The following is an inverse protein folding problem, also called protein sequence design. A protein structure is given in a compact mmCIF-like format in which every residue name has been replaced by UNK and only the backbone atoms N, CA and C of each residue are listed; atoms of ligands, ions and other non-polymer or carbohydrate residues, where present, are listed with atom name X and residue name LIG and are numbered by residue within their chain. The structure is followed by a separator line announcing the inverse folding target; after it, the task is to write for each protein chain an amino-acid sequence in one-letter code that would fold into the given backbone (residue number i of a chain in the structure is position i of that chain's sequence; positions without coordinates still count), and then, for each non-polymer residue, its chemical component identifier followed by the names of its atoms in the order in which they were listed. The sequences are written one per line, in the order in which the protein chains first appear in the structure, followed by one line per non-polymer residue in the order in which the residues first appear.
data_IF_389696872048
#
_entry.id   IF_389696872048
#
_cell.length_a   1.000
_cell.length_b   1.000
_cell.length_c   1.000
_cell.angle_alpha   90.00
_cell.angle_beta   90.00
_cell.angle_gamma   90.00
#
_symmetry.space_group_name_H-M   'P 1'
#
loop_
_entity.id
_entity.type
_entity.pdbx_description
1 polymer ?
#
# COMPACT_ATOMS: atom_id res chain seq x y z
N UNK A 1 -11.44 -3.52 -14.86
CA UNK A 1 -10.21 -4.34 -14.08
C UNK A 1 -10.60 -4.23 -12.63
N UNK A 2 -10.53 -2.91 -12.46
CA UNK A 2 -11.25 -2.57 -10.70
C UNK A 2 -12.28 -1.52 -10.40
N UNK A 3 -13.64 -2.11 -9.70
CA UNK A 3 -14.55 -1.72 -9.44
C UNK A 3 -14.36 -0.83 -7.75
N UNK A 4 -14.68 -0.03 -6.92
CA UNK A 4 -15.03 1.51 -7.84
C UNK A 4 -14.38 2.02 -8.41
N UNK A 5 -14.84 3.03 -9.24
CA UNK A 5 -13.59 3.93 -10.04
C UNK A 5 -12.73 4.71 -9.08
N UNK A 6 -13.47 5.11 -7.90
CA UNK A 6 -12.39 6.18 -7.30
C UNK A 6 -11.32 5.76 -7.01
N UNK A 7 -11.05 4.30 -6.54
CA UNK A 7 -9.89 3.27 -6.37
C UNK A 7 -9.41 3.12 -7.19
N UNK A 8 -9.34 3.26 -8.18
CA UNK A 8 -8.78 2.87 -9.33
C UNK A 8 -7.28 3.79 -9.92
N UNK A 9 -7.74 5.07 -9.37
CA UNK A 9 -6.39 6.21 -9.12
C UNK A 9 -5.68 5.82 -8.13
N UNK A 10 -5.87 4.89 -7.14
CA UNK A 10 -4.89 4.49 -5.99
C UNK A 10 -4.13 3.36 -6.87
N UNK A 11 -4.12 2.64 -7.55
CA UNK A 11 -3.64 1.71 -8.35
C UNK A 11 -2.38 2.37 -9.06
N UNK A 12 -2.89 3.26 -9.67
CA UNK A 12 -2.24 4.06 -10.81
C UNK A 12 -1.36 5.25 -10.54
N UNK A 13 -1.30 5.21 -9.48
CA UNK A 13 -0.90 6.13 -8.28
C UNK A 13 1.03 6.14 -8.53
N UNK A 14 1.49 5.07 -8.25
CA UNK A 14 2.55 4.59 -8.51
C UNK A 14 3.36 5.01 -9.74
N UNK A 15 2.78 4.35 -10.99
CA UNK A 15 2.75 4.79 -12.41
C UNK A 15 2.76 6.70 -13.00
N UNK A 16 1.41 7.11 -12.55
CA UNK A 16 1.68 8.56 -12.52
C UNK A 16 2.64 9.14 -11.79
N UNK A 17 2.96 8.78 -10.66
CA UNK A 17 4.23 9.43 -10.24
C UNK A 17 5.91 9.29 -10.83
N UNK A 18 5.92 8.45 -11.30
CA UNK A 18 7.12 7.61 -11.82
C UNK A 18 7.16 8.13 -13.23
N UNK A 19 5.87 7.73 -13.91
CA UNK A 19 6.38 8.71 -15.05
C UNK A 19 6.20 7.00 -15.75
N UNK A 20 5.27 6.90 -17.29
CA UNK A 20 4.90 5.98 -17.98
C UNK A 20 6.52 4.80 -18.67
N UNK A 21 7.17 5.61 -18.97
CA UNK A 21 9.00 5.59 -19.51
C UNK A 21 9.12 4.38 -18.69
N UNK A 22 9.53 4.57 -17.15
CA UNK A 22 10.22 3.71 -15.83
C UNK A 22 9.34 2.34 -16.64
N UNK A 23 7.81 2.11 -16.71
CA UNK A 23 7.87 1.03 -16.84
C UNK A 23 7.49 0.11 -17.98
N UNK A 24 7.57 0.70 -19.43
CA UNK A 24 7.86 0.32 -20.44
C UNK A 24 8.32 -1.21 -20.66
N UNK A 25 9.50 -1.26 -19.99
CA UNK A 25 10.52 -2.41 -20.21
C UNK A 25 10.14 -3.17 -18.64
N UNK A 26 8.68 -3.29 -18.00
CA UNK A 26 8.56 -4.23 -17.11
C UNK A 26 7.22 -4.74 -17.43
N UNK A 27 7.05 -6.19 -17.26
CA UNK A 27 5.85 -6.53 -17.43
C UNK A 27 5.76 -6.99 -15.79
N UNK A 28 4.41 -6.70 -15.10
CA UNK A 28 4.01 -6.98 -13.71
C UNK A 28 2.87 -7.50 -13.35
N UNK A 29 3.16 -8.82 -13.15
CA UNK A 29 2.02 -9.56 -12.60
C UNK A 29 1.47 -9.86 -10.93
N UNK A 30 0.63 -8.92 -10.20
CA UNK A 30 0.10 -9.09 -9.07
C UNK A 30 -1.12 -10.26 -8.77
N UNK A 31 -0.41 -10.98 -7.80
CA UNK A 31 -1.84 -11.71 -6.78
C UNK A 31 -1.85 -11.15 -5.57
N UNK A 32 -3.34 -11.12 -5.20
CA UNK A 32 -3.09 -10.67 -3.65
C UNK A 32 -4.47 -11.51 -2.84
N UNK A 33 -4.26 -12.02 -1.89
CA UNK A 33 -5.32 -12.53 -1.48
C UNK A 33 -5.10 -12.61 0.37
N UNK A 34 -6.35 -11.94 1.19
CA UNK A 34 -6.89 -11.69 2.45
C UNK A 34 -7.02 -10.19 2.16
N UNK A 35 -7.34 -9.86 3.84
CA UNK A 35 -7.63 -8.09 3.66
C UNK A 35 -9.28 -8.06 3.01
N UNK A 36 -9.57 -7.04 2.97
CA UNK A 36 -10.64 -6.63 2.25
C UNK A 36 -10.50 -5.37 1.16
N UNK A 37 -11.76 -4.99 0.19
CA UNK A 37 -11.38 -4.44 -0.90
C UNK A 37 -10.98 -3.58 -1.32
N UNK A 38 -10.68 -2.50 0.18
CA UNK A 38 -9.78 -1.46 0.01
C UNK A 38 -8.14 -1.74 0.48
N UNK A 39 -8.28 -2.76 1.44
CA UNK A 39 -6.71 -3.13 2.18
C UNK A 39 -5.80 -3.83 0.77
N UNK A 40 -7.13 -4.83 -0.08
CA UNK A 40 -5.86 -4.72 -0.91
C UNK A 40 -5.52 -4.16 -2.05
N UNK A 41 -6.37 -3.10 -2.66
CA UNK A 41 -5.31 -2.25 -3.51
C UNK A 41 -4.72 -1.31 -2.76
N UNK A 42 -4.55 -1.07 -2.12
CA UNK A 42 -3.88 -0.40 -0.97
C UNK A 42 -1.96 -1.49 -0.83
N UNK A 43 -2.38 -2.80 -0.80
CA UNK A 43 -1.61 -3.42 -0.97
C UNK A 43 -0.86 -3.91 -2.58
N UNK A 44 -1.73 -3.72 -3.48
CA UNK A 44 -1.26 -3.80 -4.79
C UNK A 44 -0.63 -2.79 -5.28
N UNK A 45 -1.22 -1.21 -5.27
CA UNK A 45 -0.01 -0.12 -5.10
C UNK A 45 1.03 -0.30 -4.66
N UNK A 46 1.17 -0.78 -3.48
CA UNK A 46 2.17 -0.42 -2.44
C UNK A 46 3.45 -1.95 -2.76
N UNK A 47 2.85 -2.67 -3.69
CA UNK A 47 3.34 -4.11 -4.40
C UNK A 47 4.11 -3.19 -5.95
N UNK A 48 3.36 -2.65 -6.40
CA UNK A 48 4.07 -2.00 -7.44
C UNK A 48 5.03 -1.41 -7.09
N UNK A 49 4.77 0.02 -6.28
CA UNK A 49 5.98 0.79 -6.07
C UNK A 49 7.38 0.07 -5.79
N UNK A 50 7.08 -1.37 -4.86
CA UNK A 50 8.39 -1.91 -4.04
C UNK A 50 8.70 -2.60 -5.09
N UNK A 51 8.24 -2.83 -6.66
CA UNK A 51 8.83 -3.91 -7.56
C UNK A 51 9.71 -3.20 -8.30
N UNK A 52 9.45 -2.08 -8.41
CA UNK A 52 9.99 -1.04 -9.42
C UNK A 52 11.03 -0.16 -8.71
N UNK A 53 11.13 0.05 -7.79
CA UNK A 53 12.52 0.36 -6.92
C UNK A 53 13.18 -0.73 -7.00
N UNK A 54 12.99 -1.88 -6.53
CA UNK A 54 14.02 -3.34 -6.54
C UNK A 54 14.14 -3.42 -8.02
N UNK A 55 13.54 -3.54 -9.12
CA UNK A 55 13.78 -4.16 -10.37
C UNK A 55 15.12 -3.16 -10.71
N UNK A 56 15.02 -1.54 -10.79
CA UNK A 56 15.89 -0.72 -10.88
C UNK A 56 16.86 -0.77 -10.11
N UNK A 57 17.10 -0.92 -8.91
CA UNK A 57 18.17 -1.35 -7.35
C UNK A 57 19.00 -2.86 -8.70
N UNK A 58 18.24 -3.99 -9.06
CA UNK A 58 19.55 -5.24 -9.77
C UNK A 58 19.55 -4.89 -10.97
N UNK A 59 18.81 -4.34 -11.83
CA UNK A 59 18.87 -4.15 -13.48
C UNK A 59 19.90 -3.38 -13.92
N UNK A 60 19.44 -1.80 -13.18
CA UNK A 60 20.34 -0.36 -13.66
C UNK A 60 21.40 0.25 -13.04
N UNK A 61 21.16 0.24 -11.97
CA UNK A 61 22.10 1.38 -11.45
C UNK A 61 21.58 1.59 -9.94
N UNK A 62 22.24 2.01 -8.79
CA UNK A 62 21.92 2.32 -7.11
C UNK A 62 21.20 3.74 -7.53
N UNK A 63 21.65 4.67 -7.83
CA UNK A 63 21.49 5.94 -8.44
C UNK A 63 20.49 6.26 -9.16
N UNK A 64 19.92 5.87 -9.82
CA UNK A 64 18.46 5.34 -10.33
C UNK A 64 17.55 4.94 -9.38
N UNK A 65 17.74 4.16 -8.71
CA UNK A 65 17.07 2.83 -7.60
C UNK A 65 16.78 4.48 -6.14
N UNK A 66 17.53 5.07 -6.35
CA UNK A 66 17.52 6.02 -5.01
C UNK A 66 16.81 7.15 -5.57
N UNK A 67 16.84 7.51 -7.08
CA UNK A 67 16.27 8.49 -7.22
C UNK A 67 14.18 8.52 -7.19
N UNK A 68 14.85 7.22 -7.47
CA UNK A 68 12.71 6.65 -7.54
C UNK A 68 12.33 6.57 -5.64
N UNK A 69 13.33 5.93 -5.52
CA UNK A 69 12.60 5.93 -3.98
C UNK A 69 12.61 7.63 -3.29
N UNK A 70 13.39 8.12 -3.62
CA UNK A 70 13.19 9.54 -3.12
C UNK A 70 11.51 10.30 -3.64
N UNK A 71 11.60 10.27 -4.88
CA UNK A 71 10.12 10.88 -5.54
C UNK A 71 9.19 10.28 -4.73
N UNK A 72 8.71 8.69 -4.47
CA UNK A 72 7.65 8.01 -4.04
C UNK A 72 7.68 8.24 -2.61
N UNK A 73 8.75 8.69 -1.92
CA UNK A 73 8.99 8.45 -0.65
C UNK A 73 8.36 10.15 -0.37
N UNK A 74 8.71 11.22 -0.89
CA UNK A 74 8.31 13.00 -1.22
C UNK A 74 6.68 12.90 -1.40
N UNK A 75 6.38 11.66 -2.19
CA UNK A 75 4.64 11.82 -2.51
C UNK A 75 4.41 11.32 -1.29
N UNK A 76 4.62 9.70 -0.82
CA UNK A 76 3.67 9.26 -0.18
C UNK A 76 4.48 7.73 0.53
N UNK A 77 4.91 8.13 1.92
CA UNK A 77 6.04 7.27 2.54
C UNK A 77 5.34 5.51 2.32
N UNK A 78 3.97 5.86 2.25
CA UNK A 78 2.87 4.34 2.19
C UNK A 78 3.11 3.38 0.88
N UNK A 79 3.61 4.10 0.42
CA UNK A 79 3.94 3.30 -1.43
C UNK A 79 5.48 2.83 -1.03
N UNK A 80 6.29 2.45 -0.04
CA UNK A 80 7.49 2.15 -0.05
C UNK A 80 7.25 1.15 1.51
N UNK A 81 7.31 1.88 2.27
CA UNK A 81 6.71 1.90 3.81
C UNK A 81 5.38 1.01 4.20
N UNK A 82 5.11 0.17 4.74
CA UNK A 82 3.90 -1.02 5.09
C UNK A 82 3.47 -0.28 6.47
N UNK A 83 1.72 0.30 6.85
CA UNK A 83 1.54 0.72 7.63
C UNK A 83 1.26 -0.47 8.77
N UNK A 84 2.04 -1.02 10.16
CA UNK A 84 2.01 -1.94 10.56
C UNK A 84 0.80 -2.34 11.25
N UNK A 85 -0.18 -1.23 11.47
CA UNK A 85 -1.35 -1.47 12.58
C UNK A 85 -1.82 -2.61 12.28
N UNK A 86 -2.55 -2.88 13.24
CA UNK A 86 -3.56 -4.36 13.22
C UNK A 86 -4.30 -4.27 14.27
N UNK A 87 -6.11 -4.84 14.29
CA UNK A 87 -7.05 -4.80 14.93
C UNK A 87 -6.45 -5.02 16.72
N UNK A 88 -6.73 -4.33 17.76
CA UNK A 88 -6.23 -5.40 18.98
C UNK A 88 -7.62 -6.41 19.12
N UNK A 89 -6.70 -7.51 19.89
CA UNK A 89 -7.85 -8.07 20.33
C UNK A 89 -8.78 -7.74 21.03
N UNK A 90 -10.39 -8.38 20.95
CA UNK A 90 -11.12 -7.80 21.68
C UNK A 90 -10.66 -8.36 23.27
N UNK A 91 -10.75 -7.36 24.50
CA UNK A 91 -11.04 -7.73 26.07
C UNK A 91 -12.55 -8.30 26.51
N UNK A 92 -12.48 -8.59 27.19
CA UNK A 92 -13.90 -9.36 27.79
C UNK A 92 -14.46 -8.39 28.43
N UNK A 93 -15.97 -8.33 28.99
CA UNK A 93 -16.80 -7.38 29.51
C UNK A 93 -17.11 -5.96 28.71
N UNK A 94 -16.95 -6.51 27.18
CA UNK A 94 -17.11 -5.36 26.60
C UNK A 94 -17.55 -5.72 25.30
N UNK A 95 -18.30 -5.23 24.38
CA UNK A 95 -18.19 -5.42 23.11
C UNK A 95 -16.79 -5.53 21.86
N UNK A 96 -15.82 -4.71 22.48
CA UNK A 96 -15.24 -4.42 21.30
C UNK A 96 -13.42 -4.41 22.51
N UNK A 97 -12.53 -3.95 21.68
CA UNK A 97 -11.00 -4.15 22.21
C UNK A 97 -10.80 -3.03 23.45
N UNK A 98 -11.52 -2.32 23.62
CA UNK A 98 -11.39 -0.78 24.58
C UNK A 98 -13.20 -0.47 24.92
N UNK A 99 -14.33 -0.52 24.23
CA UNK A 99 -15.27 -0.39 24.80
C UNK A 99 -15.83 -1.31 26.01
N UNK A 100 -16.54 -1.06 27.01
CA UNK A 100 -16.91 -1.60 28.13
C UNK A 100 -18.26 -1.63 28.53
N UNK A 101 -19.05 -2.44 29.00
CA UNK A 101 -20.59 -2.40 29.19
C UNK A 101 -20.56 -0.88 29.73
N UNK A 102 -21.66 -0.22 29.47
CA UNK A 102 -22.30 0.67 30.53
C UNK A 102 -22.79 0.13 31.78
N UNK A 103 -22.23 0.67 32.94
CA UNK A 103 -22.84 0.60 33.89
C UNK A 103 -24.03 1.62 34.39
N UNK A 104 -24.98 1.00 35.41
CA UNK A 104 -26.43 1.44 35.65
C UNK A 104 -26.38 2.60 36.90
N UNK A 105 -24.95 2.48 37.24
CA UNK A 105 -24.90 2.86 38.79
C UNK A 105 -25.33 4.78 38.68
N UNK A 106 -26.16 5.66 39.22
CA UNK A 106 -26.31 6.54 39.79
C UNK A 106 -25.29 6.56 40.91
#
# INVERSE_FOLDING_TARGET
LVRPEILRYKVYEPILVLGEDKFESIDIRVRVKGGGHVSQIYAIRQAIAKAVVAYYAKYFDAFSALELKKTLVSYDRTLLIADPRRMEPKKFGGQGARARRQKSYR
#
